data_IF_740599003994
#
_entry.id   IF_740599003994
#
_cell.length_a   1.000
_cell.length_b   1.000
_cell.length_c   1.000
_cell.angle_alpha   90.00
_cell.angle_beta   90.00
_cell.angle_gamma   90.00
#
_symmetry.space_group_name_H-M   'P 1'
#
loop_
_entity.id
_entity.type
_entity.pdbx_description
1 polymer ?
#
# COMPACT_ATOMS: atom_id res chain seq x y z
N UNK A 1 21.85 36.72 81.85
CA UNK A 1 22.77 36.95 81.56
C UNK A 1 23.54 38.49 82.22
N UNK A 2 24.46 38.43 83.16
CA UNK A 2 24.92 39.66 83.08
C UNK A 2 26.26 39.90 82.13
N UNK A 3 25.93 40.31 81.10
CA UNK A 3 26.71 40.92 80.23
C UNK A 3 26.44 42.94 80.69
N UNK A 4 27.76 43.18 81.02
CA UNK A 4 27.73 44.49 81.72
C UNK A 4 29.55 45.04 81.19
N UNK A 5 28.98 46.71 81.73
CA UNK A 5 30.57 47.52 81.87
C UNK A 5 30.56 47.94 83.13
N UNK A 6 31.35 47.79 83.48
CA UNK A 6 32.18 48.35 84.88
C UNK A 6 32.99 49.72 85.38
N UNK A 7 32.29 50.75 85.60
CA UNK A 7 33.45 51.70 85.14
C UNK A 7 33.64 52.71 86.92
N UNK A 8 34.87 53.00 86.64
CA UNK A 8 35.03 54.18 88.31
C UNK A 8 35.25 55.42 87.24
N UNK A 9 34.52 56.39 88.32
CA UNK A 9 34.60 57.92 88.20
C UNK A 9 36.27 58.06 88.98
N UNK A 10 37.32 58.30 88.08
CA UNK A 10 38.39 59.17 88.57
C UNK A 10 38.11 59.99 88.71
N UNK A 11 39.33 61.08 89.83
CA UNK A 11 38.55 62.25 91.16
C UNK A 11 39.18 63.22 89.99
N UNK A 12 39.09 63.50 88.21
CA UNK A 12 39.21 64.12 86.99
C UNK A 12 38.34 64.04 86.78
N UNK A 13 37.03 63.76 87.03
CA UNK A 13 35.74 63.94 85.73
C UNK A 13 35.57 62.81 84.74
N UNK A 14 36.84 62.14 84.37
CA UNK A 14 36.85 60.68 83.44
C UNK A 14 36.44 59.65 84.39
N UNK A 15 35.40 58.61 83.63
CA UNK A 15 35.08 56.91 83.40
C UNK A 15 36.31 56.31 82.56
N UNK A 16 36.65 55.67 83.91
CA UNK A 16 37.50 55.16 82.97
C UNK A 16 37.01 53.01 83.32
N UNK A 17 36.94 52.61 82.40
CA UNK A 17 36.89 51.31 81.93
C UNK A 17 37.40 50.14 82.50
N UNK A 18 36.92 49.80 83.99
CA UNK A 18 37.83 48.53 84.86
C UNK A 18 37.83 47.31 84.49
N UNK A 19 36.02 46.89 83.92
CA UNK A 19 36.23 45.67 83.55
C UNK A 19 34.90 45.54 82.42
N UNK A 20 35.25 44.28 81.69
CA UNK A 20 33.78 43.78 80.38
C UNK A 20 33.66 42.57 81.02
N UNK A 21 32.46 42.40 81.21
CA UNK A 21 32.14 40.84 81.17
C UNK A 21 31.19 40.64 80.25
N UNK A 22 31.30 39.79 79.69
CA UNK A 22 31.11 39.23 78.25
C UNK A 22 31.13 37.38 78.47
N UNK A 23 29.47 37.15 77.81
CA UNK A 23 28.71 35.39 77.89
C UNK A 23 29.85 34.61 77.51
N UNK A 24 30.80 34.55 78.06
CA UNK A 24 31.55 33.15 77.15
C UNK A 24 32.27 32.25 77.53
N UNK A 25 31.75 31.90 78.75
CA UNK A 25 31.99 30.74 79.56
C UNK A 25 30.39 29.70 79.64
N UNK A 26 31.33 28.58 79.83
CA UNK A 26 29.35 27.34 79.89
C UNK A 26 28.37 27.62 81.32
N UNK A 27 28.47 28.54 82.06
CA UNK A 27 28.03 28.49 83.26
C UNK A 27 26.74 29.43 83.26
N UNK A 28 26.74 30.44 81.97
CA UNK A 28 26.40 31.92 82.27
C UNK A 28 26.56 32.89 82.49
N UNK A 29 27.67 32.65 83.63
CA UNK A 29 28.54 33.47 85.04
C UNK A 29 29.29 34.70 83.71
N UNK A 30 29.14 34.73 82.86
CA UNK A 30 29.95 35.78 82.08
C UNK A 30 31.80 35.26 81.81
N UNK A 31 32.59 35.87 81.13
CA UNK A 31 34.22 36.09 81.68
C UNK A 31 34.39 37.69 81.63
N UNK A 32 35.33 37.84 82.95
CA UNK A 32 35.08 39.09 83.40
C UNK A 32 36.91 39.26 82.93
N UNK A 33 37.00 40.36 81.91
CA UNK A 33 38.33 40.81 82.00
C UNK A 33 38.43 42.21 82.51
N UNK A 34 39.61 42.31 83.11
CA UNK A 34 39.88 43.60 83.92
C UNK A 34 40.82 44.79 83.02
N UNK A 35 41.57 44.02 82.24
CA UNK A 35 42.34 44.88 81.31
C UNK A 35 42.38 44.33 79.75
N UNK A 36 42.81 45.19 78.85
CA UNK A 36 43.06 45.24 77.39
C UNK A 36 43.89 43.80 76.87
N UNK A 37 44.79 43.52 77.93
CA UNK A 37 45.94 42.45 77.46
C UNK A 37 45.25 41.05 78.19
N UNK A 38 44.21 41.01 78.99
CA UNK A 38 43.71 39.68 79.46
C UNK A 38 42.57 38.97 78.05
N UNK A 39 42.27 40.34 77.49
CA UNK A 39 40.98 40.34 76.21
C UNK A 39 42.15 39.54 75.07
N UNK A 40 43.18 40.06 74.53
CA UNK A 40 44.08 39.74 73.40
C UNK A 40 44.64 38.92 73.97
N UNK A 41 44.86 38.09 75.41
CA UNK A 41 45.59 37.12 75.44
C UNK A 41 44.36 35.76 75.27
N UNK A 42 43.20 35.81 75.02
CA UNK A 42 41.94 34.88 74.84
C UNK A 42 42.04 35.17 73.74
N UNK A 43 42.28 36.19 72.95
CA UNK A 43 41.46 36.26 71.70
C UNK A 43 43.17 35.57 70.69
N UNK A 44 44.31 35.62 71.31
CA UNK A 44 45.14 34.98 70.91
C UNK A 44 44.92 33.44 70.92
N UNK A 45 44.28 33.01 72.10
CA UNK A 45 43.97 31.21 72.66
C UNK A 45 43.37 30.96 71.35
N UNK A 46 41.81 31.63 71.38
CA UNK A 46 41.02 31.41 70.46
C UNK A 46 41.67 31.17 68.74
N UNK A 47 42.18 32.27 68.18
CA UNK A 47 43.11 32.28 66.90
C UNK A 47 43.77 30.71 66.90
N UNK A 48 44.75 30.42 67.84
CA UNK A 48 45.36 28.94 67.86
C UNK A 48 44.41 28.14 67.97
N UNK A 49 43.46 27.91 68.64
CA UNK A 49 42.75 26.56 68.69
C UNK A 49 41.79 26.50 68.00
N UNK A 50 41.71 27.40 66.44
CA UNK A 50 41.02 26.93 65.41
C UNK A 50 41.88 26.93 64.35
N UNK A 51 43.48 27.02 64.38
CA UNK A 51 43.82 27.34 63.17
C UNK A 51 43.83 25.72 62.64
N UNK A 52 43.86 24.44 63.22
CA UNK A 52 43.50 23.36 62.49
C UNK A 52 42.52 23.16 61.20
N UNK A 53 41.51 23.89 61.39
CA UNK A 53 40.89 24.24 60.11
C UNK A 53 41.23 24.34 59.04
N UNK A 54 42.27 25.12 58.81
CA UNK A 54 43.26 25.76 58.21
C UNK A 54 44.11 24.67 57.18
N UNK A 55 44.34 23.70 58.10
CA UNK A 55 45.52 22.86 57.66
C UNK A 55 45.04 21.55 57.51
N UNK A 56 43.80 21.14 57.13
CA UNK A 56 43.16 19.96 56.77
C UNK A 56 43.17 19.68 55.69
N UNK A 57 44.75 19.06 55.20
CA UNK A 57 44.80 18.57 53.62
C UNK A 57 43.02 18.31 52.29
N UNK A 58 42.51 17.08 53.30
CA UNK A 58 41.48 16.86 52.08
C UNK A 58 40.53 17.87 52.05
N UNK A 59 40.13 19.18 53.05
CA UNK A 59 38.85 19.50 52.99
C UNK A 59 39.30 21.42 53.05
N UNK A 60 40.29 21.32 52.94
CA UNK A 60 41.35 22.49 53.32
C UNK A 60 40.07 24.11 52.68
N UNK A 61 39.66 23.51 50.93
CA UNK A 61 38.66 25.01 51.20
C UNK A 61 37.55 25.63 51.38
N UNK A 62 37.32 24.19 51.98
CA UNK A 62 35.67 24.58 52.75
C UNK A 62 35.99 25.18 54.38
N UNK A 63 37.28 24.09 54.91
CA UNK A 63 37.68 24.67 56.24
C UNK A 63 37.87 25.46 56.43
N UNK A 64 38.76 26.23 55.26
CA UNK A 64 39.45 27.31 55.39
C UNK A 64 38.23 28.37 55.16
N UNK A 65 37.09 28.30 54.43
CA UNK A 65 36.16 29.12 54.69
C UNK A 65 35.32 29.28 55.66
N UNK A 66 35.06 28.36 56.64
CA UNK A 66 34.59 28.21 57.97
C UNK A 66 35.40 28.52 59.11
N UNK A 67 36.58 29.11 59.17
CA UNK A 67 37.60 29.03 59.67
C UNK A 67 37.63 30.89 59.57
N UNK A 68 37.06 31.42 58.20
CA UNK A 68 37.14 32.29 57.92
C UNK A 68 35.83 32.88 58.58
N UNK A 69 34.79 32.40 58.36
CA UNK A 69 33.57 32.68 59.22
C UNK A 69 33.45 32.55 60.74
N UNK A 70 33.87 31.89 60.99
CA UNK A 70 34.26 31.86 62.15
C UNK A 70 34.99 33.47 62.86
N UNK A 71 36.15 33.39 62.39
CA UNK A 71 36.83 34.85 62.61
C UNK A 71 36.02 35.66 62.23
N UNK A 72 34.85 36.41 61.22
CA UNK A 72 34.13 37.12 61.03
C UNK A 72 32.97 37.42 61.63
N UNK A 73 32.83 35.80 62.59
CA UNK A 73 31.26 36.49 63.25
C UNK A 73 31.81 36.97 64.83
N UNK A 74 33.26 36.32 65.30
CA UNK A 74 33.36 36.17 66.72
C UNK A 74 34.64 37.12 67.18
N UNK A 75 35.42 36.79 66.26
CA UNK A 75 37.27 37.15 66.56
C UNK A 75 37.19 38.92 66.21
N UNK A 76 36.38 38.88 65.12
CA UNK A 76 36.32 40.67 64.45
C UNK A 76 35.68 41.41 65.85
N UNK A 77 34.29 40.81 65.66
CA UNK A 77 34.05 42.09 66.93
C UNK A 77 34.36 41.91 68.43
N UNK A 78 35.15 41.24 68.52
CA UNK A 78 36.17 41.25 69.89
C UNK A 78 36.80 42.04 69.68
N UNK A 79 37.83 41.53 68.85
CA UNK A 79 38.99 42.92 67.94
C UNK A 79 38.72 44.31 67.98
N UNK A 80 37.36 44.47 67.38
CA UNK A 80 36.82 45.91 67.69
C UNK A 80 36.46 46.27 68.73
N UNK A 81 36.18 45.50 69.90
CA UNK A 81 35.88 45.89 71.23
C UNK A 81 37.25 45.99 72.03
N UNK A 82 37.93 45.30 71.76
CA UNK A 82 39.22 45.98 72.47
C UNK A 82 39.91 46.98 71.89
N UNK A 83 40.35 47.22 70.29
CA UNK A 83 40.62 48.55 69.71
C UNK A 83 39.58 50.08 70.26
N UNK A 84 38.02 49.54 70.60
CA UNK A 84 37.61 50.67 71.55
C UNK A 84 37.56 50.94 72.82
N UNK A 85 38.11 49.37 73.43
CA UNK A 85 38.57 49.56 74.92
C UNK A 85 39.72 50.31 74.95
N UNK A 86 40.78 50.42 74.07
CA UNK A 86 42.03 51.30 74.17
C UNK A 86 42.08 52.59 73.99
N UNK A 87 40.85 52.93 72.77
CA UNK A 87 40.42 54.07 72.52
C UNK A 87 39.91 55.03 73.60
N UNK A 88 39.27 54.21 74.69
CA UNK A 88 38.33 54.91 75.85
C UNK A 88 37.02 55.29 75.56
N UNK A 89 36.18 54.55 74.31
CA UNK A 89 34.95 55.13 73.56
C UNK A 89 33.89 54.28 74.52
N UNK A 90 33.31 54.80 75.38
CA UNK A 90 32.49 54.15 75.80
C UNK A 90 30.90 53.99 75.25
N UNK A 91 30.72 54.54 74.55
CA UNK A 91 29.07 54.82 73.49
C UNK A 91 29.25 53.19 72.46
N UNK A 92 31.32 53.12 72.11
CA UNK A 92 31.23 52.57 71.14
C UNK A 92 31.42 50.66 71.57
N UNK A 93 32.21 50.99 72.72
CA UNK A 93 32.15 50.05 73.60
C UNK A 93 30.82 48.72 73.84
N UNK A 94 29.92 50.09 74.81
CA UNK A 94 28.65 49.30 74.82
C UNK A 94 27.66 48.78 73.63
N UNK A 95 27.94 49.22 72.55
CA UNK A 95 27.17 49.12 71.68
C UNK A 95 27.95 47.59 70.92
N UNK A 96 29.48 47.52 70.89
CA UNK A 96 30.19 46.20 70.71
C UNK A 96 29.85 45.48 71.60
N UNK A 97 29.85 45.56 72.61
CA UNK A 97 29.09 44.60 73.65
C UNK A 97 27.96 43.94 73.50
N UNK A 98 26.87 45.24 73.27
CA UNK A 98 25.49 44.18 72.77
C UNK A 98 25.12 44.09 71.81
N UNK A 99 26.33 44.10 70.53
CA UNK A 99 25.98 43.43 69.68
C UNK A 99 26.79 41.52 69.49
N UNK A 100 27.93 41.60 70.31
CA UNK A 100 28.19 40.53 70.71
C UNK A 100 27.53 39.26 71.25
N UNK A 101 26.73 39.89 72.38
CA UNK A 101 25.68 39.48 72.90
C UNK A 101 24.54 38.83 72.20
N UNK A 102 24.25 39.83 70.84
CA UNK A 102 23.45 39.20 70.47
C UNK A 102 23.73 37.85 69.30
N UNK A 103 24.77 38.13 68.74
CA UNK A 103 25.27 37.12 68.28
C UNK A 103 25.22 35.60 68.94
N UNK A 104 26.07 35.56 70.10
CA UNK A 104 26.07 34.98 70.98
C UNK A 104 24.71 34.24 71.72
N UNK A 105 23.79 34.72 71.76
CA UNK A 105 22.35 34.15 71.65
C UNK A 105 22.02 33.06 70.91
N UNK A 106 22.30 33.20 69.73
CA UNK A 106 21.72 32.57 68.21
C UNK A 106 22.65 31.61 68.09
N UNK A 107 23.83 32.09 68.05
CA UNK A 107 24.97 31.02 67.66
C UNK A 107 25.62 30.38 69.25
N UNK A 108 25.49 29.01 68.63
CA UNK A 108 26.26 28.67 69.67
C UNK A 108 27.72 28.45 69.70
N UNK A 109 28.23 29.52 69.62
CA UNK A 109 29.99 29.60 69.18
C UNK A 109 30.71 28.44 69.97
N UNK A 110 31.36 27.51 69.51
CA UNK A 110 32.57 26.45 70.28
C UNK A 110 33.59 27.23 71.14
N UNK A 111 33.98 28.31 71.66
CA UNK A 111 34.93 28.56 72.00
C UNK A 111 35.77 27.64 72.84
N UNK A 112 36.87 27.90 72.70
CA UNK A 112 38.02 26.61 73.00
C UNK A 112 37.70 26.60 74.73
N UNK A 113 37.59 27.09 75.44
CA UNK A 113 37.54 27.40 76.53
C UNK A 113 36.31 26.97 77.03
N UNK A 114 35.09 26.47 76.20
CA UNK A 114 33.68 26.11 76.70
C UNK A 114 33.89 24.65 76.06
N UNK A 115 33.21 23.74 77.40
CA UNK A 115 33.27 21.99 76.77
C UNK A 115 32.52 21.48 75.39
N UNK A 116 31.75 22.61 74.44
CA UNK A 116 31.78 22.36 73.39
C UNK A 116 32.62 22.56 72.47
N UNK A 117 33.53 23.61 72.48
CA UNK A 117 34.38 23.96 71.89
C UNK A 117 35.92 22.39 72.14
N UNK A 118 35.74 21.93 73.30
CA UNK A 118 36.46 21.07 73.74
C UNK A 118 36.39 19.56 72.94
N UNK A 119 35.08 18.96 73.00
CA UNK A 119 33.77 18.31 72.64
C UNK A 119 34.42 18.62 70.93
N UNK A 120 34.35 19.29 70.28
CA UNK A 120 34.41 19.14 68.69
C UNK A 120 35.66 19.17 68.47
N UNK A 121 36.94 19.51 68.66
CA UNK A 121 38.28 19.14 68.68
C UNK A 121 38.69 18.07 68.94
N UNK A 122 38.13 17.11 70.05
CA UNK A 122 38.35 15.58 70.24
C UNK A 122 37.43 14.74 68.76
N UNK A 123 36.90 15.41 68.34
CA UNK A 123 36.33 14.12 67.30
C UNK A 123 37.82 14.38 66.25
N UNK A 124 37.28 13.29 65.12
CA UNK A 124 38.44 13.27 63.61
C UNK A 124 37.79 14.21 62.52
N UNK A 125 38.73 15.03 62.24
CA UNK A 125 38.48 16.09 61.30
C UNK A 125 37.45 16.25 60.17
N UNK A 126 37.13 15.13 59.94
CA UNK A 126 35.28 15.67 58.86
C UNK A 126 34.10 15.78 59.96
N UNK A 127 34.05 15.39 61.02
CA UNK A 127 33.10 15.12 62.31
C UNK A 127 33.41 16.46 62.78
N UNK A 128 34.86 16.86 63.04
CA UNK A 128 35.11 18.38 63.71
C UNK A 128 34.40 19.52 62.92
N UNK A 129 34.79 19.17 61.69
CA UNK A 129 34.39 20.18 60.60
C UNK A 129 32.75 20.62 60.59
N UNK A 130 32.18 19.40 60.27
CA UNK A 130 30.80 18.89 60.23
C UNK A 130 29.78 20.06 61.97
N UNK A 131 30.39 19.42 62.52
CA UNK A 131 30.51 20.11 64.19
C UNK A 131 30.50 21.84 64.22
N UNK A 132 31.38 22.14 63.49
CA UNK A 132 31.82 23.24 63.58
C UNK A 132 30.61 24.58 62.50
N UNK A 133 30.49 23.68 61.50
CA UNK A 133 29.50 24.00 60.72
C UNK A 133 27.76 23.98 61.40
N UNK A 134 27.13 23.33 61.99
CA UNK A 134 25.75 22.52 62.66
C UNK A 134 26.08 23.55 63.40
N UNK A 135 27.05 24.05 64.62
CA UNK A 135 27.21 25.09 65.97
C UNK A 135 27.16 26.29 65.21
N UNK A 136 27.85 26.90 63.79
CA UNK A 136 27.48 28.42 63.22
C UNK A 136 26.11 28.39 62.71
N UNK A 137 25.04 27.43 61.92
CA UNK A 137 24.16 27.33 61.01
C UNK A 137 22.76 27.83 62.38
N UNK A 138 23.33 28.04 63.47
CA UNK A 138 22.26 28.32 64.25
C UNK A 138 21.77 27.79 65.80
N UNK A 139 21.45 28.41 66.76
CA UNK A 139 20.84 27.57 67.89
C UNK A 139 19.26 26.82 67.51
N UNK A 140 19.39 25.43 67.75
CA UNK A 140 18.06 25.02 67.16
C UNK A 140 16.75 25.32 68.01
N UNK A 141 17.09 25.79 69.45
CA UNK A 141 15.41 26.59 69.96
C UNK A 141 15.37 27.36 69.64
N UNK A 142 16.00 27.83 68.89
CA UNK A 142 15.95 29.68 68.95
C UNK A 142 14.79 30.10 67.99
N UNK A 143 13.61 29.06 67.37
CA UNK A 143 12.73 29.30 66.78
C UNK A 143 12.72 31.20 65.49
N UNK A 144 14.03 31.47 65.19
CA UNK A 144 14.32 32.56 64.29
C UNK A 144 14.41 31.78 63.15
N UNK A 145 13.93 32.32 62.11
CA UNK A 145 14.68 32.04 60.93
C UNK A 145 15.54 32.73 60.50
N UNK A 146 16.91 32.30 60.76
CA UNK A 146 18.14 32.86 61.00
C UNK A 146 18.57 32.39 59.06
N UNK A 147 17.71 31.33 58.49
CA UNK A 147 18.40 30.80 57.33
C UNK A 147 18.60 31.73 56.32
N UNK A 148 18.21 33.03 56.14
CA UNK A 148 18.90 34.08 54.87
C UNK A 148 20.08 34.81 55.08
N UNK A 149 20.37 34.74 56.44
CA UNK A 149 21.87 36.00 56.27
C UNK A 149 23.09 34.92 56.70
N UNK A 150 22.76 34.27 57.89
CA UNK A 150 24.25 33.61 58.02
C UNK A 150 24.03 32.10 57.49
N UNK A 151 23.08 31.53 57.47
CA UNK A 151 23.11 29.92 56.48
C UNK A 151 23.66 30.16 55.29
N UNK A 152 22.89 31.20 54.36
CA UNK A 152 23.11 31.48 53.19
C UNK A 152 24.97 31.51 52.87
N UNK A 153 25.88 32.36 53.46
CA UNK A 153 26.84 32.66 53.61
C UNK A 153 28.06 31.49 53.77
N UNK A 154 27.17 30.37 54.35
CA UNK A 154 28.27 28.85 54.73
C UNK A 154 27.92 28.51 53.68
N UNK A 155 26.85 28.22 52.84
CA UNK A 155 26.89 27.15 51.64
C UNK A 155 27.56 27.69 50.63
N UNK A 156 28.57 26.83 49.96
CA UNK A 156 29.43 27.43 48.70
C UNK A 156 28.68 28.04 47.55
N UNK A 157 29.27 28.91 46.79
CA UNK A 157 28.66 28.80 45.69
C UNK A 157 28.02 27.92 44.52
N UNK A 158 27.67 27.78 43.51
CA UNK A 158 27.32 26.23 43.07
C UNK A 158 28.54 26.33 41.87
N UNK A 159 29.21 24.80 41.73
CA UNK A 159 30.71 24.76 41.16
C UNK A 159 31.83 25.56 41.33
N UNK A 160 32.20 25.73 42.68
CA UNK A 160 33.28 25.31 43.31
C UNK A 160 33.54 24.04 44.04
N UNK A 161 35.41 24.07 44.39
CA UNK A 161 35.95 22.99 44.97
C UNK A 161 35.58 23.15 46.27
N UNK A 162 35.06 24.15 46.61
CA UNK A 162 34.12 24.16 48.18
C UNK A 162 33.29 23.48 48.06
N UNK A 163 32.21 23.32 46.83
CA UNK A 163 30.75 22.76 47.27
C UNK A 163 31.23 21.37 46.70
N UNK A 164 31.98 20.68 46.15
CA UNK A 164 32.56 19.64 45.86
C UNK A 164 33.10 18.81 47.41
N UNK A 165 33.79 19.99 48.07
CA UNK A 165 34.61 19.30 49.45
C UNK A 165 33.04 18.97 50.57
N UNK A 166 32.34 20.17 50.19
CA UNK A 166 31.11 19.99 51.27
C UNK A 166 30.28 18.93 51.02
N UNK A 167 30.36 18.35 49.75
CA UNK A 167 29.15 16.90 49.51
C UNK A 167 29.78 15.62 49.74
N UNK A 168 31.47 15.95 50.18
CA UNK A 168 31.89 14.73 50.51
C UNK A 168 32.18 14.68 51.88
N UNK A 169 31.64 15.58 52.42
CA UNK A 169 31.40 15.67 53.86
C UNK A 169 29.88 15.32 54.17
N UNK A 170 29.17 15.24 53.48
CA UNK A 170 28.01 14.68 53.70
C UNK A 170 27.40 13.40 54.58
N UNK A 171 28.21 12.64 54.37
CA UNK A 171 28.39 11.56 54.81
C UNK A 171 28.39 11.59 56.72
N UNK A 172 29.62 12.40 56.79
CA UNK A 172 29.95 12.73 58.05
C UNK A 172 28.78 13.82 58.73
N UNK A 173 27.90 14.57 58.21
CA UNK A 173 26.72 14.95 58.50
C UNK A 173 26.01 14.66 59.31
N UNK A 174 25.47 13.67 59.02
CA UNK A 174 24.47 12.98 59.97
C UNK A 174 25.23 12.68 61.15
N UNK A 175 26.54 12.02 61.42
CA UNK A 175 27.04 11.57 62.86
C UNK A 175 27.35 12.53 63.57
N UNK A 176 27.52 13.68 62.62
CA UNK A 176 27.94 14.81 63.48
C UNK A 176 26.82 15.55 64.08
N UNK A 177 25.33 15.55 63.20
CA UNK A 177 24.65 15.76 64.07
C UNK A 177 24.05 15.03 65.19
N UNK A 178 23.85 14.25 64.87
CA UNK A 178 23.55 12.92 66.29
C UNK A 178 24.22 13.14 67.79
N UNK A 179 25.59 13.25 67.16
CA UNK A 179 26.66 13.57 67.93
C UNK A 179 26.32 14.93 68.75
N UNK A 180 25.80 15.99 68.42
CA UNK A 180 25.27 17.02 68.90
C UNK A 180 24.23 17.46 69.31
N UNK A 181 23.51 16.42 68.94
CA UNK A 181 22.18 16.10 69.53
C UNK A 181 22.29 15.29 71.39
N UNK A 182 23.04 14.28 70.89
CA UNK A 182 23.64 13.92 72.31
C UNK A 182 24.14 14.59 73.41
N UNK A 183 25.61 15.53 72.91
CA UNK A 183 25.67 16.43 73.80
C UNK A 183 24.91 17.39 74.25
N UNK A 184 24.01 18.18 73.96
CA UNK A 184 23.11 18.08 74.35
C UNK A 184 21.93 18.03 75.12
N UNK A 185 21.42 17.11 74.55
CA UNK A 185 20.57 16.55 76.18
C UNK A 185 20.86 15.63 76.90
N UNK A 186 22.61 14.94 76.97
CA UNK A 186 22.82 14.40 78.10
C UNK A 186 24.55 15.18 78.48
N UNK A 187 24.89 16.06 78.03
CA UNK A 187 26.12 16.19 78.67
C UNK A 187 27.44 15.42 77.88
N UNK A 188 28.65 16.12 78.51
CA UNK A 188 29.83 15.64 78.53
C UNK A 188 29.74 13.91 78.90
N UNK A 189 29.59 14.56 80.21
CA UNK A 189 29.90 12.83 81.01
C UNK A 189 29.19 11.48 80.69
N UNK A 190 28.30 11.42 80.21
CA UNK A 190 27.58 10.24 79.76
C UNK A 190 27.50 9.45 78.81
N UNK A 191 28.34 9.67 77.53
CA UNK A 191 28.40 9.36 76.16
C UNK A 191 29.16 8.24 75.99
N UNK A 192 29.82 7.81 76.87
CA UNK A 192 30.50 6.24 76.17
C UNK A 192 29.59 5.28 76.33
N UNK A 193 28.75 5.14 77.70
CA UNK A 193 28.42 3.74 77.64
C UNK A 193 27.08 3.49 76.86
N UNK A 194 26.59 5.08 76.06
CA UNK A 194 24.93 5.00 75.80
C UNK A 194 25.83 5.25 74.04
N UNK A 195 26.62 6.02 73.61
CA UNK A 195 27.12 5.88 72.49
C UNK A 195 27.67 4.52 72.13
N UNK A 196 27.88 3.69 73.40
CA UNK A 196 28.34 2.35 72.80
C UNK A 196 27.28 1.36 72.33
N UNK A 197 26.17 1.31 73.07
CA UNK A 197 25.09 0.56 72.97
C UNK A 197 24.18 1.39 72.16
N UNK A 198 24.46 1.98 71.68
CA UNK A 198 23.24 3.19 70.42
C UNK A 198 24.16 2.79 68.86
N UNK A 199 25.78 2.75 68.58
CA UNK A 199 26.60 1.93 67.70
C UNK A 199 26.17 0.45 67.65
N UNK A 200 26.00 -0.12 68.67
CA UNK A 200 25.78 -1.65 68.34
C UNK A 200 24.57 -1.53 67.89
N UNK A 201 23.43 -1.09 68.26
CA UNK A 201 22.04 -0.94 67.84
C UNK A 201 22.05 -0.40 66.25
N UNK A 202 22.48 0.66 66.13
CA UNK A 202 22.94 1.14 64.50
C UNK A 202 23.42 -0.06 63.57
N UNK A 203 24.58 -1.05 63.90
CA UNK A 203 25.59 -1.64 63.40
C UNK A 203 24.88 -2.69 62.92
N UNK A 204 23.81 -3.19 64.11
CA UNK A 204 23.00 -4.03 63.93
C UNK A 204 21.93 -3.91 62.87
N UNK A 205 21.32 -2.96 62.77
CA UNK A 205 20.46 -2.40 61.78
C UNK A 205 21.08 -2.19 60.43
N UNK A 206 22.03 -1.68 60.71
CA UNK A 206 22.74 -1.47 59.16
C UNK A 206 23.54 -2.76 58.40
N UNK A 207 23.77 -4.12 59.51
CA UNK A 207 24.07 -4.92 59.06
C UNK A 207 22.69 -6.16 58.61
N UNK A 208 21.23 -5.77 59.10
CA UNK A 208 20.42 -6.15 58.81
C UNK A 208 19.98 -5.54 57.38
N UNK A 209 20.24 -4.16 57.02
CA UNK A 209 20.07 -3.52 55.99
C UNK A 209 20.71 -4.23 55.04
N UNK A 210 22.04 -4.51 55.17
CA UNK A 210 23.36 -5.19 54.31
C UNK A 210 22.68 -6.26 53.59
N UNK A 211 22.15 -7.25 54.42
CA UNK A 211 21.97 -8.52 54.39
C UNK A 211 20.62 -8.56 53.64
N UNK A 212 19.83 -7.55 53.80
CA UNK A 212 18.17 -7.29 52.99
C UNK A 212 19.02 -6.66 51.27
N UNK A 213 19.49 -5.91 51.20
CA UNK A 213 20.26 -5.71 49.98
C UNK A 213 20.83 -6.60 48.81
N UNK A 214 21.84 -7.31 50.08
CA UNK A 214 22.44 -8.40 49.20
C UNK A 214 21.44 -9.71 48.82
N UNK A 215 20.40 -9.98 49.50
CA UNK A 215 19.37 -10.82 48.31
C UNK A 215 19.00 -10.27 48.36
N UNK A 216 18.30 -8.76 47.68
CA UNK A 216 17.53 -7.99 46.64
C UNK A 216 18.59 -8.38 45.36
N UNK A 217 19.57 -8.06 45.82
CA UNK A 217 20.60 -8.17 44.48
C UNK A 217 20.95 -9.49 44.18
N UNK A 218 20.69 -10.94 44.89
CA UNK A 218 20.45 -12.04 44.41
C UNK A 218 19.49 -12.12 43.55
N UNK A 219 17.98 -12.01 43.79
CA UNK A 219 17.16 -11.77 43.35
C UNK A 219 16.76 -11.19 42.11
N UNK A 220 17.62 -10.00 42.23
CA UNK A 220 17.33 -9.30 40.61
C UNK A 220 18.56 -10.44 39.66
N UNK A 221 19.65 -11.11 39.83
CA UNK A 221 20.34 -11.72 39.60
C UNK A 221 19.71 -12.63 38.91
N UNK A 222 19.10 -13.28 39.52
CA UNK A 222 18.09 -14.58 39.04
C UNK A 222 16.86 -14.13 38.16
N UNK A 223 16.26 -12.89 38.28
CA UNK A 223 15.51 -12.44 37.38
C UNK A 223 15.91 -11.81 36.16
N UNK A 224 17.20 -11.50 35.94
CA UNK A 224 17.82 -11.10 34.99
C UNK A 224 18.12 -12.49 34.18
N UNK A 225 18.95 -13.42 34.50
CA UNK A 225 19.00 -14.64 34.05
C UNK A 225 17.44 -15.46 33.76
N UNK A 226 16.49 -15.43 34.25
CA UNK A 226 15.06 -15.52 33.44
C UNK A 226 14.49 -15.01 32.72
N UNK A 227 14.56 -13.68 32.51
CA UNK A 227 14.11 -12.80 31.38
C UNK A 227 14.92 -13.09 30.60
N UNK A 228 16.19 -13.48 30.15
CA UNK A 228 17.38 -13.82 29.59
C UNK A 228 17.25 -14.22 28.72
N UNK A 229 16.83 -15.60 29.68
CA UNK A 229 16.30 -16.64 29.04
C UNK A 229 14.82 -17.45 28.43
N UNK A 230 14.17 -16.68 29.04
CA UNK A 230 12.36 -16.39 28.32
C UNK A 230 12.91 -15.68 26.96
N UNK A 231 13.53 -14.77 26.93
CA UNK A 231 13.84 -13.70 25.99
C UNK A 231 14.21 -14.67 24.87
N UNK A 232 15.93 -15.26 24.48
CA UNK A 232 16.21 -16.38 23.64
C UNK A 232 15.46 -17.04 23.53
N UNK A 233 14.73 -18.24 24.35
CA UNK A 233 13.12 -18.96 23.96
C UNK A 233 12.31 -18.29 22.75
N UNK A 234 12.14 -16.95 23.32
CA UNK A 234 10.65 -16.36 22.44
C UNK A 234 11.49 -16.04 21.53
N UNK A 235 12.38 -15.60 21.23
CA UNK A 235 13.54 -15.44 20.04
C UNK A 235 12.93 -17.03 18.92
N UNK A 236 13.78 -17.67 19.46
CA UNK A 236 14.05 -18.98 18.93
C UNK A 236 12.98 -19.92 18.38
N UNK A 237 11.46 -19.40 18.84
CA UNK A 237 10.24 -19.94 18.68
C UNK A 237 9.80 -19.47 17.67
N UNK A 238 9.79 -18.16 18.11
CA UNK A 238 9.54 -17.21 17.04
C UNK A 238 10.29 -17.30 15.52
N UNK A 239 11.49 -17.30 15.48
CA UNK A 239 12.00 -17.62 13.92
C UNK A 239 11.87 -18.63 13.03
N UNK A 240 11.49 -20.41 14.22
CA UNK A 240 11.47 -21.08 13.71
C UNK A 240 9.77 -21.53 12.66
N UNK A 241 8.35 -20.55 13.61
CA UNK A 241 7.52 -20.41 13.32
C UNK A 241 7.40 -19.41 11.69
N UNK A 242 8.19 -18.29 11.79
CA UNK A 242 8.42 -17.58 10.92
C UNK A 242 9.19 -18.62 9.47
N UNK A 243 9.85 -19.21 9.71
CA UNK A 243 10.44 -20.11 8.86
C UNK A 243 9.48 -21.04 8.41
N UNK A 244 8.85 -21.67 9.31
CA UNK A 244 7.89 -22.42 8.13
C UNK A 244 6.60 -21.95 8.01
N UNK A 245 6.52 -20.65 8.29
CA UNK A 245 5.52 -20.55 7.04
C UNK A 245 5.58 -19.62 6.31
N UNK A 246 7.18 -19.29 6.28
CA UNK A 246 7.52 -18.82 4.97
C UNK A 246 8.02 -20.03 4.23
N UNK A 247 8.33 -21.59 4.44
CA UNK A 247 8.34 -22.70 3.75
C UNK A 247 7.17 -23.16 3.00
N UNK A 248 6.32 -22.67 3.84
CA UNK A 248 4.76 -23.27 3.71
C UNK A 248 4.05 -22.36 2.61
N UNK A 249 4.26 -20.66 2.65
CA UNK A 249 3.47 -20.36 1.71
C UNK A 249 4.69 -19.97 0.09
N UNK A 250 5.57 -20.88 0.84
CA UNK A 250 6.62 -20.38 -1.03
C UNK A 250 6.35 -22.17 -2.07
N UNK A 251 6.00 -23.17 -1.02
CA UNK A 251 5.63 -24.41 -1.25
C UNK A 251 4.35 -24.18 -1.93
N UNK A 252 3.69 -23.34 -1.62
CA UNK A 252 2.02 -23.46 -1.76
C UNK A 252 1.83 -22.39 -3.22
N UNK A 253 3.05 -21.09 -3.74
CA UNK A 253 2.94 -20.49 -4.24
C UNK A 253 3.26 -21.27 -5.61
N UNK A 254 4.59 -21.92 -5.27
CA UNK A 254 5.10 -23.11 -6.78
C UNK A 254 3.79 -23.88 -7.06
N UNK A 255 2.80 -24.65 -5.89
CA UNK A 255 2.32 -25.30 -6.70
C UNK A 255 0.97 -24.28 -7.77
N UNK A 256 0.51 -23.40 -6.97
CA UNK A 256 -0.46 -22.49 -7.70
C UNK A 256 0.31 -22.26 -9.22
N UNK A 257 1.35 -21.95 -9.28
CA UNK A 257 2.06 -21.09 -10.31
C UNK A 257 2.28 -22.16 -11.48
N UNK A 258 2.63 -23.55 -10.95
CA UNK A 258 2.98 -25.03 -11.76
C UNK A 258 1.18 -25.27 -12.11
N UNK A 259 0.30 -25.17 -11.21
CA UNK A 259 -1.03 -25.39 -11.76
C UNK A 259 -1.85 -24.59 -13.12
N UNK A 260 -1.77 -23.06 -12.77
CA UNK A 260 -1.43 -22.03 -13.49
C UNK A 260 -0.88 -22.19 -15.11
N UNK A 261 0.33 -22.32 -15.22
CA UNK A 261 1.23 -22.95 -15.97
C UNK A 261 0.14 -23.94 -17.16
N UNK A 262 0.38 -24.91 -16.31
CA UNK A 262 -0.25 -26.18 -17.03
C UNK A 262 -1.95 -26.03 -17.56
N UNK A 263 -2.75 -25.23 -16.80
CA UNK A 263 -4.03 -24.46 -17.27
C UNK A 263 -3.91 -24.23 -18.38
N UNK A 264 -2.72 -22.82 -18.19
CA UNK A 264 -2.51 -22.31 -19.70
C UNK A 264 -2.52 -22.13 -21.01
N UNK A 265 -1.03 -23.27 -20.20
CA UNK A 265 -1.10 -24.42 -21.92
C UNK A 265 -2.02 -25.32 -22.78
N UNK A 266 -2.74 -25.88 -21.21
CA UNK A 266 -3.75 -26.99 -21.70
C UNK A 266 -5.16 -25.44 -22.45
N UNK A 267 -5.04 -25.03 -21.89
CA UNK A 267 -6.11 -23.59 -22.33
C UNK A 267 -5.89 -23.56 -24.26
N UNK A 268 -4.21 -22.83 -24.37
CA UNK A 268 -3.62 -22.91 -25.87
C UNK A 268 -3.43 -23.86 -26.54
N UNK A 269 -3.68 -24.89 -26.03
CA UNK A 269 -3.98 -26.00 -27.16
C UNK A 269 -4.84 -26.53 -27.39
N UNK A 270 -6.11 -25.83 -26.59
CA UNK A 270 -7.69 -26.41 -26.95
C UNK A 270 -7.85 -25.01 -27.86
N UNK A 271 -7.69 -24.30 -27.66
CA UNK A 271 -7.67 -23.28 -28.57
C UNK A 271 -7.24 -23.00 -29.89
N UNK A 272 -5.71 -23.64 -29.59
CA UNK A 272 -5.37 -23.99 -31.48
C UNK A 272 -5.98 -24.84 -32.30
N UNK A 273 -6.16 -25.64 -31.41
CA UNK A 273 -6.78 -27.63 -31.62
C UNK A 273 -8.45 -26.76 -32.37
N UNK A 274 -9.32 -25.94 -31.58
CA UNK A 274 -10.69 -25.21 -32.53
C UNK A 274 -10.04 -24.43 -33.56
N UNK A 275 -9.24 -23.47 -33.63
CA UNK A 275 -8.98 -22.37 -34.41
C UNK A 275 -8.32 -23.14 -35.87
N UNK A 276 -7.53 -24.01 -35.36
CA UNK A 276 -7.61 -25.30 -36.82
C UNK A 276 -8.61 -25.87 -37.36
N UNK A 277 -9.65 -26.62 -36.65
CA UNK A 277 -10.86 -26.98 -36.85
C UNK A 277 -11.98 -25.96 -37.42
N UNK A 278 -11.85 -24.94 -37.22
CA UNK A 278 -12.54 -23.71 -37.48
C UNK A 278 -12.26 -23.45 -38.87
N UNK A 279 -11.07 -23.33 -39.12
CA UNK A 279 -9.80 -22.59 -40.34
C UNK A 279 -10.55 -23.67 -41.52
N UNK A 280 -11.07 -24.96 -41.06
CA UNK A 280 -10.66 -26.36 -41.97
C UNK A 280 -12.43 -25.88 -42.65
N UNK A 281 -13.14 -25.98 -41.38
CA UNK A 281 -14.83 -25.72 -41.52
C UNK A 281 -14.94 -24.53 -42.85
N UNK A 282 -14.52 -23.06 -42.41
CA UNK A 282 -14.56 -22.46 -43.23
C UNK A 282 -14.08 -22.59 -44.54
N UNK A 283 -12.86 -23.15 -44.68
CA UNK A 283 -12.26 -23.21 -46.23
C UNK A 283 -13.42 -24.45 -46.82
N UNK A 284 -13.62 -25.22 -45.82
CA UNK A 284 -14.68 -26.26 -46.58
C UNK A 284 -16.15 -25.73 -46.87
N UNK A 285 -16.62 -24.63 -46.36
CA UNK A 285 -17.82 -24.24 -46.51
C UNK A 285 -17.68 -23.24 -47.94
N UNK A 286 -16.67 -22.31 -47.56
CA UNK A 286 -15.64 -21.77 -48.63
C UNK A 286 -16.16 -22.41 -50.02
N UNK A 287 -15.54 -23.96 -50.48
CA UNK A 287 -15.54 -24.40 -51.37
C UNK A 287 -17.11 -24.50 -51.96
N UNK A 288 -17.61 -25.43 -50.96
CA UNK A 288 -18.99 -25.63 -51.04
C UNK A 288 -19.89 -24.98 -51.30
N UNK A 289 -20.16 -23.59 -51.06
CA UNK A 289 -20.22 -22.81 -51.07
C UNK A 289 -20.45 -22.02 -52.82
N UNK A 290 -18.66 -21.89 -53.60
CA UNK A 290 -18.33 -21.60 -54.73
C UNK A 290 -19.25 -22.35 -56.04
N UNK A 291 -19.01 -23.52 -55.27
CA UNK A 291 -19.46 -24.29 -56.26
C UNK A 291 -20.98 -24.75 -56.33
N UNK A 292 -21.65 -24.38 -55.29
CA UNK A 292 -23.22 -24.18 -54.92
C UNK A 292 -23.74 -22.94 -56.35
N UNK A 293 -23.10 -22.11 -55.96
CA UNK A 293 -23.40 -20.89 -57.05
C UNK A 293 -22.89 -20.92 -58.14
N UNK A 294 -22.05 -21.24 -59.05
CA UNK A 294 -21.69 -21.24 -60.14
C UNK A 294 -22.90 -22.21 -60.75
N UNK A 295 -23.34 -23.21 -60.10
CA UNK A 295 -24.00 -24.48 -60.75
C UNK A 295 -25.81 -23.81 -60.68
N UNK A 296 -25.91 -23.39 -59.69
CA UNK A 296 -27.34 -22.93 -59.76
C UNK A 296 -28.00 -22.48 -60.75
N UNK A 297 -26.50 -21.01 -61.30
CA UNK A 297 -26.35 -20.33 -62.21
C UNK A 297 -27.03 -20.65 -63.76
N UNK A 298 -26.64 -21.95 -63.86
CA UNK A 298 -27.04 -22.71 -64.76
C UNK A 298 -28.09 -23.92 -65.12
N UNK A 299 -28.51 -24.27 -63.86
CA UNK A 299 -29.66 -24.39 -63.39
C UNK A 299 -30.96 -23.11 -64.30
N UNK A 300 -30.94 -22.02 -63.59
CA UNK A 300 -31.87 -21.16 -64.20
C UNK A 300 -31.77 -20.94 -65.09
N UNK A 301 -30.68 -20.92 -65.70
CA UNK A 301 -30.42 -21.04 -67.57
C UNK A 301 -31.24 -21.65 -68.11
N UNK A 302 -30.86 -23.33 -67.85
CA UNK A 302 -32.07 -23.94 -68.69
C UNK A 302 -33.25 -24.14 -67.96
N UNK A 303 -33.72 -23.91 -66.80
CA UNK A 303 -34.80 -23.23 -65.85
C UNK A 303 -36.12 -22.14 -67.59
N UNK A 304 -35.25 -21.29 -67.40
CA UNK A 304 -35.39 -20.31 -68.40
C UNK A 304 -35.71 -20.43 -69.62
N UNK A 305 -34.68 -20.68 -70.04
CA UNK A 305 -34.80 -21.56 -71.50
C UNK A 305 -35.89 -22.69 -72.08
N UNK A 306 -35.64 -23.38 -71.28
CA UNK A 306 -37.36 -24.45 -71.33
C UNK A 306 -38.46 -23.65 -71.31
N UNK A 307 -39.06 -22.68 -70.29
CA UNK A 307 -39.74 -22.06 -70.06
C UNK A 307 -40.27 -21.05 -71.56
N UNK A 308 -38.76 -20.43 -72.39
CA UNK A 308 -39.49 -19.89 -73.53
C UNK A 308 -39.72 -20.99 -74.56
N UNK A 309 -39.01 -22.15 -74.77
CA UNK A 309 -39.40 -23.13 -75.50
C UNK A 309 -40.98 -23.52 -75.30
N UNK A 310 -41.10 -24.21 -74.13
CA UNK A 310 -42.54 -24.16 -73.70
C UNK A 310 -43.77 -22.88 -74.03
N UNK A 311 -43.77 -21.90 -74.27
CA UNK A 311 -44.79 -20.52 -74.70
C UNK A 311 -44.38 -20.91 -75.73
N UNK A 312 -43.21 -20.76 -76.40
CA UNK A 312 -43.44 -20.70 -78.05
C UNK A 312 -44.29 -21.49 -78.73
N UNK A 313 -43.70 -23.12 -78.11
CA UNK A 313 -44.41 -24.14 -78.38
C UNK A 313 -46.09 -24.37 -78.12
N UNK A 314 -46.67 -23.41 -77.01
CA UNK A 314 -47.73 -23.56 -76.94
C UNK A 314 -48.67 -22.45 -77.68
N UNK A 315 -47.90 -21.20 -78.38
CA UNK A 315 -48.07 -20.08 -79.51
C UNK A 315 -48.82 -21.16 -80.72
N UNK A 316 -47.29 -22.24 -81.22
CA UNK A 316 -47.42 -22.81 -82.33
C UNK A 316 -48.46 -23.60 -82.18
N UNK A 317 -48.87 -24.69 -80.96
CA UNK A 317 -49.65 -25.29 -81.24
C UNK A 317 -51.46 -24.94 -81.24
N UNK A 318 -51.31 -23.36 -80.34
CA UNK A 318 -52.48 -22.19 -80.94
C UNK A 318 -52.59 -22.13 -81.85
N UNK A 319 -51.68 -21.45 -82.89
CA UNK A 319 -51.49 -22.04 -84.69
C UNK A 319 -52.24 -22.74 -85.10
N UNK A 320 -51.74 -24.23 -84.82
CA UNK A 320 -52.01 -25.47 -85.44
C UNK A 320 -53.73 -25.30 -85.65
N UNK A 321 -54.02 -25.55 -83.74
CA UNK A 321 -55.46 -25.56 -84.06
C UNK A 321 -56.46 -24.44 -84.62
N UNK A 322 -55.74 -23.13 -84.35
CA UNK A 322 -56.78 -22.00 -85.48
C UNK A 322 -56.28 -22.33 -87.29
N UNK A 323 -55.59 -23.15 -87.94
CA UNK A 323 -55.38 -23.26 -89.06
C UNK A 323 -56.57 -24.48 -89.42
N UNK A 324 -56.46 -25.61 -88.43
CA UNK A 324 -57.26 -26.76 -88.39
C UNK A 324 -59.41 -26.07 -88.95
N UNK A 325 -58.97 -25.23 -87.96
CA UNK A 325 -60.42 -24.20 -87.48
C UNK A 325 -60.94 -23.80 -88.68
N UNK A 326 -59.66 -22.72 -89.46
CA UNK A 326 -59.92 -22.19 -90.54
C UNK A 326 -60.30 -23.20 -91.85
N UNK A 327 -59.46 -24.40 -92.17
CA UNK A 327 -60.00 -25.27 -92.81
C UNK A 327 -61.22 -25.51 -92.82
N UNK A 328 -61.95 -26.13 -91.62
CA UNK A 328 -63.61 -26.16 -91.45
C UNK A 328 -64.16 -25.31 -91.68
N UNK A 329 -63.80 -23.55 -91.50
CA UNK A 329 -64.55 -22.77 -91.81
C UNK A 329 -64.42 -22.19 -93.32
N UNK A 330 -63.46 -22.64 -93.93
CA UNK A 330 -63.34 -22.04 -95.47
C UNK A 330 -64.41 -22.40 -96.36
N UNK A 331 -65.40 -23.30 -96.60
CA UNK A 331 -66.51 -23.46 -97.33
C UNK A 331 -67.33 -22.31 -96.69
N UNK A 332 -67.43 -22.05 -95.72
CA UNK A 332 -68.74 -21.35 -95.41
C UNK A 332 -68.39 -19.72 -95.32
N UNK A 333 -67.00 -19.23 -95.38
CA UNK A 333 -66.15 -17.72 -95.38
C UNK A 333 -66.20 -17.89 -97.16
N UNK A 334 -65.94 -18.67 -97.95
CA UNK A 334 -65.82 -18.39 -99.45
C UNK A 334 -67.28 -18.53 -99.91
N UNK A 335 -68.55 -18.82 -99.40
CA UNK A 335 -69.65 -18.98 -100.03
C UNK A 335 -70.41 -17.39 -100.33
N UNK A 336 -71.07 -17.50 -101.79
CA UNK A 336 -71.18 -16.31 -101.67
C UNK A 336 -70.44 -15.19 -102.45
N UNK A 337 -69.33 -15.13 -101.89
CA UNK A 337 -68.18 -14.17 -102.37
C UNK A 337 -67.82 -14.08 -103.75
N UNK A 338 -68.09 -15.10 -104.74
CA UNK A 338 -67.87 -15.17 -106.36
C UNK A 338 -69.32 -14.98 -107.00
N UNK A 339 -70.17 -14.07 -106.65
CA UNK A 339 -71.29 -13.73 -107.32
C UNK A 339 -70.90 -13.14 -109.11
N UNK A 340 -70.52 -14.02 -109.90
CA UNK A 340 -70.70 -14.07 -110.99
C UNK A 340 -71.43 -12.91 -111.69
N UNK A 341 -71.16 -12.11 -112.80
CA UNK A 341 -72.01 -11.17 -113.27
C UNK A 341 -72.57 -12.02 -114.34
N UNK A 342 -73.91 -12.04 -114.43
CA UNK A 342 -75.10 -12.77 -115.37
C UNK A 342 -74.34 -13.10 -116.73
N UNK A 343 -74.38 -14.28 -116.71
CA UNK A 343 -73.30 -15.28 -118.00
C UNK A 343 -74.20 -16.26 -118.26
N UNK A 344 -75.27 -16.42 -118.86
CA UNK A 344 -76.38 -17.92 -119.50
C UNK A 344 -75.22 -19.01 -119.72
N UNK A 345 -74.96 -19.99 -118.58
CA UNK A 345 -74.81 -21.26 -119.05
C UNK A 345 -75.70 -21.92 -118.91
N UNK A 346 -75.74 -22.92 -120.03
CA UNK A 346 -77.06 -24.02 -120.18
C UNK A 346 -76.44 -25.25 -119.77
N UNK A 347 -77.43 -25.83 -119.52
CA UNK A 347 -77.04 -27.23 -118.71
C UNK A 347 -76.90 -28.32 -119.04
N UNK A 348 -76.50 -28.63 -119.93
CA UNK A 348 -74.98 -30.28 -120.36
C UNK A 348 -74.04 -29.77 -120.22
N UNK A 349 -73.44 -28.37 -120.01
CA UNK A 349 -71.86 -28.41 -119.62
C UNK A 349 -71.58 -28.77 -118.16
N UNK A 350 -70.46 -29.65 -117.80
CA UNK A 350 -70.08 -29.93 -116.02
C UNK A 350 -70.07 -28.18 -115.11
N UNK A 351 -70.13 -27.16 -115.76
CA UNK A 351 -70.57 -25.98 -115.58
C UNK A 351 -71.94 -26.02 -114.88
N UNK A 352 -72.70 -26.34 -115.66
CA UNK A 352 -74.32 -26.24 -115.62
C UNK A 352 -75.09 -27.49 -114.32
N UNK A 353 -74.24 -28.42 -114.52
CA UNK A 353 -74.23 -29.27 -113.27
C UNK A 353 -73.96 -28.82 -111.72
N UNK A 354 -72.61 -28.46 -111.47
CA UNK A 354 -72.42 -27.83 -110.58
C UNK A 354 -73.40 -26.36 -110.02
N UNK A 355 -73.56 -26.00 -111.22
CA UNK A 355 -74.43 -24.61 -110.65
C UNK A 355 -76.13 -25.05 -110.20
N UNK A 356 -76.62 -26.64 -110.43
CA UNK A 356 -77.71 -26.51 -110.41
C UNK A 356 -77.82 -27.69 -108.73
N UNK A 357 -76.47 -27.55 -108.30
CA UNK A 357 -76.42 -28.16 -106.86
C UNK A 357 -75.59 -26.45 -105.78
N UNK A 358 -76.04 -25.98 -106.96
CA UNK A 358 -75.81 -24.61 -105.87
C UNK A 358 -74.47 -23.58 -105.16
N UNK A 359 -73.68 -24.40 -106.06
CA UNK A 359 -71.83 -24.15 -106.24
C UNK A 359 -71.39 -23.86 -107.50
N UNK A 360 -70.99 -22.42 -107.40
CA UNK A 360 -69.86 -21.68 -108.85
C UNK A 360 -68.26 -22.92 -108.66
N UNK A 361 -68.48 -22.97 -110.06
CA UNK A 361 -66.93 -23.73 -110.03
C UNK A 361 -65.70 -23.32 -109.69
N UNK A 362 -65.97 -21.89 -109.83
CA UNK A 362 -64.98 -20.75 -109.20
C UNK A 362 -64.48 -20.74 -107.58
N UNK A 363 -65.99 -21.09 -106.97
CA UNK A 363 -66.01 -20.99 -105.56
C UNK A 363 -64.92 -22.68 -105.05
N UNK A 364 -65.47 -23.90 -106.49
CA UNK A 364 -64.93 -25.23 -105.48
C UNK A 364 -63.55 -24.55 -106.09
N UNK A 365 -62.96 -24.36 -107.04
CA UNK A 365 -61.51 -23.79 -107.41
C UNK A 365 -60.57 -23.16 -106.30
N UNK A 366 -61.50 -21.92 -105.71
CA UNK A 366 -60.68 -21.57 -104.82
C UNK A 366 -60.95 -22.41 -103.13
N UNK A 367 -61.87 -22.66 -103.14
CA UNK A 367 -61.83 -23.72 -101.44
C UNK A 367 -60.94 -24.40 -101.77
N UNK A 368 -60.50 -25.08 -102.80
CA UNK A 368 -59.48 -26.35 -103.08
C UNK A 368 -58.16 -25.80 -102.78
N UNK A 369 -57.95 -24.74 -103.65
CA UNK A 369 -56.49 -23.75 -103.63
C UNK A 369 -56.25 -23.31 -102.09
N UNK A 370 -57.41 -22.78 -101.51
CA UNK A 370 -57.35 -22.29 -100.09
C UNK A 370 -56.62 -23.77 -99.05
N UNK A 371 -57.56 -24.65 -99.14
CA UNK A 371 -57.20 -25.53 -98.66
C UNK A 371 -55.69 -26.43 -98.58
N UNK A 372 -55.46 -26.10 -99.92
CA UNK A 372 -54.36 -27.18 -100.08
C UNK A 372 -53.31 -25.86 -99.84
N UNK A 373 -53.00 -24.71 -99.94
CA UNK A 373 -52.36 -23.27 -98.79
C UNK A 373 -52.22 -23.81 -97.55
N UNK A 374 -53.54 -23.71 -96.92
CA UNK A 374 -53.78 -24.61 -95.59
C UNK A 374 -52.61 -25.39 -94.80
N UNK A 375 -52.92 -26.38 -95.98
CA UNK A 375 -52.46 -27.84 -95.72
C UNK A 375 -50.83 -27.53 -95.57
N UNK A 376 -50.18 -26.75 -96.28
CA UNK A 376 -49.08 -26.87 -96.04
C UNK A 376 -48.38 -25.69 -94.77
N UNK A 377 -49.40 -24.88 -94.62
CA UNK A 377 -49.15 -24.16 -93.34
C UNK A 377 -49.17 -25.01 -92.14
N UNK A 378 -50.12 -26.21 -92.24
CA UNK A 378 -50.12 -26.80 -91.11
C UNK A 378 -49.00 -27.42 -91.27
N UNK A 379 -47.99 -28.08 -91.77
CA UNK A 379 -46.79 -28.92 -91.99
C UNK A 379 -46.07 -28.07 -91.63
N UNK A 380 -45.73 -26.55 -91.62
CA UNK A 380 -44.91 -26.06 -91.69
C UNK A 380 -45.00 -25.74 -89.94
N UNK A 381 -46.00 -25.94 -89.13
CA UNK A 381 -46.46 -24.83 -87.69
C UNK A 381 -46.21 -26.91 -87.09
N UNK A 382 -46.56 -28.00 -87.44
CA UNK A 382 -46.65 -28.97 -86.92
C UNK A 382 -45.44 -29.01 -86.98
N UNK A 383 -43.98 -29.13 -87.83
CA UNK A 383 -42.67 -28.94 -87.62
C UNK A 383 -42.07 -28.18 -86.36
N UNK A 384 -42.71 -27.04 -86.93
CA UNK A 384 -42.04 -25.78 -85.92
C UNK A 384 -42.65 -26.07 -84.30
N UNK A 385 -43.63 -26.97 -83.96
CA UNK A 385 -44.06 -27.67 -82.69
C UNK A 385 -43.32 -28.68 -82.03
N UNK A 386 -42.92 -29.86 -83.23
CA UNK A 386 -42.21 -30.60 -82.78
C UNK A 386 -40.59 -30.05 -82.45
N UNK A 387 -40.20 -29.26 -82.96
CA UNK A 387 -38.46 -28.31 -82.83
C UNK A 387 -39.15 -27.90 -81.77
N UNK A 388 -39.93 -27.16 -80.96
CA UNK A 388 -39.76 -26.46 -79.69
C UNK A 388 -40.02 -27.02 -78.72
N UNK A 389 -40.84 -28.31 -78.81
CA UNK A 389 -41.11 -29.64 -78.13
C UNK A 389 -39.88 -30.28 -77.46
N UNK A 390 -39.24 -30.51 -78.82
CA UNK A 390 -37.99 -31.65 -78.31
C UNK A 390 -36.96 -30.19 -77.54
N UNK A 391 -36.54 -29.33 -77.62
CA UNK A 391 -35.71 -28.12 -77.35
C UNK A 391 -37.04 -27.91 -75.78
N UNK A 392 -38.02 -27.98 -75.50
CA UNK A 392 -38.27 -27.57 -74.51
C UNK A 392 -38.06 -28.99 -73.25
N UNK A 393 -37.86 -30.33 -74.01
CA UNK A 393 -37.69 -31.89 -73.04
C UNK A 393 -36.08 -31.85 -73.41
N UNK A 394 -35.40 -31.09 -74.03
CA UNK A 394 -33.67 -31.11 -73.53
C UNK A 394 -33.66 -30.23 -72.55
N UNK A 395 -34.15 -29.49 -72.94
CA UNK A 395 -34.01 -27.95 -71.24
C UNK A 395 -34.31 -28.98 -70.37
N UNK A 396 -35.60 -29.18 -70.37
CA UNK A 396 -35.95 -29.76 -68.82
C UNK A 396 -35.51 -31.02 -68.69
N UNK A 397 -34.49 -32.09 -68.97
CA UNK A 397 -33.87 -33.63 -69.14
C UNK A 397 -32.11 -32.85 -68.59
N UNK A 398 -31.81 -31.63 -69.28
CA UNK A 398 -30.42 -30.99 -68.77
C UNK A 398 -30.56 -30.20 -67.52
N UNK A 399 -32.13 -29.70 -66.94
CA UNK A 399 -31.90 -29.22 -65.86
C UNK A 399 -32.38 -30.12 -64.69
N UNK A 400 -33.36 -31.55 -65.17
CA UNK A 400 -33.17 -32.34 -64.17
C UNK A 400 -31.74 -32.86 -64.01
N UNK A 401 -30.83 -33.15 -64.81
CA UNK A 401 -29.50 -33.60 -64.73
C UNK A 401 -28.52 -32.98 -64.15
N UNK A 402 -28.50 -31.76 -64.50
CA UNK A 402 -28.02 -30.46 -63.25
C UNK A 402 -28.32 -30.63 -61.61
N UNK A 403 -29.70 -31.11 -61.50
CA UNK A 403 -30.41 -30.80 -60.02
C UNK A 403 -29.78 -32.13 -59.49
N UNK A 404 -30.00 -33.63 -60.07
CA UNK A 404 -29.42 -34.68 -60.20
C UNK A 404 -28.03 -34.65 -59.53
N UNK A 405 -27.48 -33.98 -60.47
CA UNK A 405 -25.45 -33.99 -60.06
C UNK A 405 -25.44 -32.58 -59.04
N UNK A 406 -26.90 -31.67 -58.49
CA UNK A 406 -26.01 -30.69 -57.48
C UNK A 406 -26.40 -31.93 -56.11
N UNK A 407 -27.48 -33.02 -56.49
CA UNK A 407 -28.26 -33.51 -55.21
C UNK A 407 -26.65 -34.28 -54.84
N UNK A 408 -25.96 -35.41 -55.76
CA UNK A 408 -25.09 -35.99 -55.58
C UNK A 408 -23.63 -35.38 -54.93
N UNK A 409 -23.63 -34.11 -55.46
CA UNK A 409 -22.29 -33.38 -55.28
C UNK A 409 -22.31 -32.86 -53.55
N UNK A 410 -23.89 -32.30 -53.32
CA UNK A 410 -23.91 -31.98 -51.60
C UNK A 410 -24.20 -32.79 -50.61
N UNK A 411 -25.09 -34.64 -51.28
CA UNK A 411 -24.77 -35.73 -50.73
C UNK A 411 -22.82 -36.21 -50.52
N UNK A 412 -22.21 -35.49 -50.93
CA UNK A 412 -20.77 -36.08 -50.98
C UNK A 412 -20.61 -37.37 -51.25
N UNK A 413 -21.26 -37.77 -52.55
CA UNK A 413 -21.02 -39.27 -53.11
C UNK A 413 -20.58 -38.91 -54.34
N UNK A 414 -20.03 -37.96 -54.96
CA UNK A 414 -19.02 -37.75 -55.86
C UNK A 414 -17.68 -37.71 -55.09
N UNK A 415 -16.82 -38.03 -55.02
CA UNK A 415 -15.45 -37.97 -53.85
C UNK A 415 -14.50 -38.03 -54.73
N UNK A 416 -14.62 -38.91 -56.18
CA UNK A 416 -13.65 -39.42 -56.90
C UNK A 416 -13.67 -38.05 -58.30
N UNK A 417 -12.64 -38.27 -58.39
CA UNK A 417 -12.39 -36.74 -59.73
C UNK A 417 -12.62 -37.63 -61.16
N UNK A 418 -12.79 -38.93 -61.08
CA UNK A 418 -12.94 -39.90 -62.31
C UNK A 418 -14.60 -39.60 -62.60
N UNK A 419 -15.70 -40.24 -61.49
CA UNK A 419 -17.15 -39.44 -60.86
C UNK A 419 -17.52 -38.35 -61.50
N UNK A 420 -16.95 -37.35 -60.98
CA UNK A 420 -17.18 -36.36 -61.20
C UNK A 420 -16.49 -35.87 -62.99
N UNK A 421 -15.96 -36.42 -63.58
CA UNK A 421 -15.64 -36.20 -65.23
C UNK A 421 -16.97 -36.62 -66.17
N UNK A 422 -17.43 -38.18 -65.30
CA UNK A 422 -18.34 -38.83 -66.09
C UNK A 422 -19.51 -38.55 -66.12
N UNK A 423 -19.85 -37.82 -64.72
CA UNK A 423 -21.18 -37.17 -64.54
C UNK A 423 -21.08 -35.36 -65.53
N UNK A 424 -20.01 -34.94 -65.32
CA UNK A 424 -19.56 -33.85 -66.45
C UNK A 424 -20.07 -34.24 -68.00
N UNK A 425 -19.14 -35.15 -68.47
CA UNK A 425 -19.63 -35.51 -70.03
C UNK A 425 -20.87 -35.89 -70.12
N UNK A 426 -21.28 -36.94 -69.27
CA UNK A 426 -23.09 -37.36 -69.15
C UNK A 426 -23.85 -35.72 -69.67
N UNK A 427 -23.58 -34.92 -68.90
CA UNK A 427 -23.92 -33.31 -69.16
C UNK A 427 -24.20 -32.40 -69.92
N UNK A 428 -22.60 -32.46 -70.50
CA UNK A 428 -22.33 -31.46 -71.49
C UNK A 428 -22.35 -32.43 -73.28
N UNK A 429 -23.24 -33.62 -73.20
CA UNK A 429 -23.10 -34.32 -74.49
C UNK A 429 -24.28 -33.73 -75.19
N UNK A 430 -23.41 -33.52 -76.56
CA UNK A 430 -24.25 -32.81 -77.88
C UNK A 430 -25.66 -33.75 -77.91
N UNK A 431 -26.62 -32.75 -77.68
CA UNK A 431 -27.96 -33.18 -78.29
C UNK A 431 -27.98 -33.70 -79.64
N UNK A 432 -28.21 -35.26 -79.76
CA UNK A 432 -28.52 -35.72 -81.17
C UNK A 432 -29.85 -35.33 -81.63
N UNK A 433 -30.16 -34.16 -81.98
CA UNK A 433 -31.66 -34.42 -82.51
C UNK A 433 -31.32 -34.38 -84.16
N UNK A 434 -32.28 -35.66 -84.33
CA UNK A 434 -32.58 -36.47 -85.75
C UNK A 434 -32.87 -34.90 -86.89
N UNK A 435 -32.30 -33.67 -86.60
CA UNK A 435 -33.88 -32.74 -87.43
C UNK A 435 -32.23 -32.38 -88.55
N UNK A 436 -31.04 -32.48 -87.98
CA UNK A 436 -29.78 -32.45 -88.87
C UNK A 436 -29.18 -33.56 -89.54
N UNK A 437 -29.11 -34.23 -89.89
CA UNK A 437 -28.51 -35.09 -90.26
C UNK A 437 -28.39 -35.33 -91.85
N UNK A 438 -29.17 -34.44 -92.18
CA UNK A 438 -29.36 -34.08 -93.79
C UNK A 438 -28.41 -32.56 -94.22
N UNK A 439 -27.77 -31.75 -93.95
CA UNK A 439 -26.94 -30.66 -93.86
C UNK A 439 -25.35 -30.69 -93.48
N UNK A 440 -24.62 -31.13 -94.10
CA UNK A 440 -23.88 -30.94 -94.27
C UNK A 440 -22.25 -30.46 -92.61
N UNK A 441 -21.67 -31.25 -92.03
CA UNK A 441 -20.34 -31.24 -91.12
C UNK A 441 -19.93 -29.35 -91.38
N UNK A 442 -19.47 -29.34 -89.95
CA UNK A 442 -18.44 -28.51 -89.35
C UNK A 442 -19.40 -27.47 -89.36
N UNK A 443 -19.89 -26.81 -88.04
CA UNK A 443 -19.24 -26.54 -86.81
C UNK A 443 -19.88 -27.02 -85.59
N UNK A 444 -19.36 -28.37 -84.79
CA UNK A 444 -19.08 -27.90 -83.47
C UNK A 444 -18.73 -26.87 -82.84
N UNK A 445 -19.92 -26.33 -81.52
CA UNK A 445 -19.35 -25.43 -80.99
C UNK A 445 -18.00 -25.18 -79.73
N UNK A 446 -17.14 -26.51 -79.83
CA UNK A 446 -16.45 -26.63 -79.04
C UNK A 446 -15.09 -26.26 -79.68
N UNK A 447 -14.66 -26.52 -80.97
CA UNK A 447 -13.56 -25.75 -81.69
C UNK A 447 -13.51 -24.17 -81.81
N UNK A 448 -15.05 -23.62 -81.15
CA UNK A 448 -14.62 -22.22 -80.87
C UNK A 448 -14.15 -21.63 -80.06
N UNK A 449 -14.63 -22.42 -78.96
CA UNK A 449 -14.27 -22.37 -77.48
C UNK A 449 -12.65 -22.53 -77.03
N UNK A 450 -12.23 -23.70 -77.75
CA UNK A 450 -10.83 -24.13 -77.67
C UNK A 450 -9.96 -22.70 -78.56
N UNK A 451 -10.23 -22.57 -79.54
CA UNK A 451 -10.27 -20.89 -80.22
C UNK A 451 -9.75 -20.04 -79.42
N UNK A 452 -10.89 -19.86 -78.84
CA UNK A 452 -10.97 -18.40 -77.73
C UNK A 452 -9.96 -18.48 -76.48
N UNK A 453 -9.42 -19.84 -75.95
CA UNK A 453 -9.28 -19.89 -74.91
C UNK A 453 -7.39 -19.99 -75.21
N UNK A 454 -6.87 -20.91 -76.15
CA UNK A 454 -5.67 -20.38 -77.25
C UNK A 454 -5.16 -18.77 -77.43
N UNK A 455 -6.12 -18.77 -77.66
CA UNK A 455 -6.26 -16.72 -77.23
C UNK A 455 -5.56 -16.19 -76.94
N UNK A 456 -5.91 -16.48 -75.46
CA UNK A 456 -5.91 -15.94 -74.11
C UNK A 456 -4.86 -16.42 -73.84
N UNK A 457 -4.11 -17.73 -73.65
CA UNK A 457 -2.95 -18.00 -73.55
C UNK A 457 -1.87 -17.82 -74.35
N UNK A 458 -2.07 -17.04 -75.39
CA UNK A 458 -1.03 -16.87 -75.90
C UNK A 458 -0.60 -15.06 -75.85
N UNK A 459 -1.25 -14.62 -74.84
CA UNK A 459 -0.73 -13.23 -74.53
C UNK A 459 0.57 -13.57 -73.46
N UNK A 460 1.77 -12.82 -74.01
CA UNK A 460 2.84 -12.79 -72.67
C UNK A 460 2.50 -11.74 -72.10
N UNK A 461 2.87 -11.66 -70.77
CA UNK A 461 2.90 -10.57 -69.76
C UNK A 461 3.98 -9.29 -70.25
#
# INVERSE_FOLDING_TARGET
MESGLKMEERNDGISEVISITLPLNDNDTGMTFHDVETLKSFLKSEEEAWKWLQQSNKYRDYATQLHRRLNELFLQPLNTLMKQWESANKVEIEGSIQKICLHLKYIDFPFHNRNIGRFVRDQPTEIAINLVYLLMSGRLDSGLDLSNTIVSGLYPQSNSRQSQQFEQLNPYRYRAAVLLGDYYKFGVASSDDYLTNRIEELEGIMEGARKSNEKLTEYFADLEESVTNWSSKFVESNESKQSEVVARSDKFARRLARDLIRKSLDFRKSVDAKYEESLQVVEQAKDTYLSQVELDASVQYWKTKGQIHKRSKNSWMGGLFSLVAMIALTPYLLHGRFSSADSTVTADSAVGVLKSLGTNPLELVSTILAISAISYLIKFFAKQYSTQQHLYLEAEERKVMLMTYLALMNENKLKEQEDRKVALDTLFRPAQTGIFNDASHNIVPSDTIVKIFERQSSKPN
#
